data_IF_549616682124
#
_entry.id   IF_549616682124
#
_cell.length_a   1.000
_cell.length_b   1.000
_cell.length_c   1.000
_cell.angle_alpha   90.00
_cell.angle_beta   90.00
_cell.angle_gamma   90.00
#
_symmetry.space_group_name_H-M   'P 1'
#
loop_
_entity.id
_entity.type
_entity.pdbx_description
1 polymer ?
#
# COMPACT_ATOMS: atom_id res chain seq x y z
N UNK A 1 6.20 -29.80 -24.07
CA UNK A 1 5.20 -28.61 -23.53
C UNK A 1 4.85 -27.41 -24.09
N UNK A 2 3.32 -26.66 -24.04
CA UNK A 2 3.46 -25.90 -24.90
C UNK A 2 3.19 -24.61 -24.03
N UNK A 3 3.58 -23.30 -24.58
CA UNK A 3 3.48 -22.07 -24.53
C UNK A 3 2.01 -21.88 -25.04
N UNK A 4 1.31 -21.38 -24.30
CA UNK A 4 -0.57 -21.22 -24.13
C UNK A 4 -1.09 -19.87 -23.80
N UNK A 5 -2.04 -19.30 -24.60
CA UNK A 5 -2.84 -18.28 -24.36
C UNK A 5 -3.98 -18.54 -24.29
N UNK A 6 -5.05 -17.92 -22.90
CA UNK A 6 -6.08 -18.18 -23.04
C UNK A 6 -7.01 -16.82 -23.39
N UNK A 7 -7.51 -16.38 -24.50
CA UNK A 7 -8.58 -15.20 -24.56
C UNK A 7 -10.41 -16.18 -24.99
N UNK A 8 -10.95 -15.02 -24.41
CA UNK A 8 -12.40 -15.65 -24.03
C UNK A 8 -12.50 -17.40 -23.69
N UNK A 9 -13.28 -18.28 -23.85
CA UNK A 9 -13.36 -19.12 -23.52
C UNK A 9 -12.35 -20.41 -24.06
N UNK A 10 -11.67 -19.65 -25.38
CA UNK A 10 -10.45 -20.67 -25.65
C UNK A 10 -9.36 -20.42 -25.60
N UNK A 11 -8.53 -21.79 -25.29
CA UNK A 11 -6.86 -21.60 -25.31
C UNK A 11 -6.39 -21.62 -26.35
N UNK A 12 -4.95 -20.81 -26.93
CA UNK A 12 -4.34 -21.30 -28.21
C UNK A 12 -3.10 -21.48 -27.74
N UNK A 13 -2.50 -22.63 -28.74
CA UNK A 13 -1.41 -23.00 -28.52
C UNK A 13 0.02 -21.82 -29.04
N UNK A 14 0.42 -21.12 -28.47
CA UNK A 14 1.64 -20.01 -29.01
C UNK A 14 2.54 -20.73 -29.41
N UNK A 15 3.50 -21.71 -28.86
CA UNK A 15 4.57 -22.54 -29.02
C UNK A 15 4.64 -23.85 -28.18
N UNK A 16 5.70 -25.03 -28.77
CA UNK A 16 6.03 -26.08 -28.12
C UNK A 16 7.48 -25.47 -27.70
N UNK A 17 7.40 -25.73 -26.57
CA UNK A 17 9.12 -26.00 -26.04
C UNK A 17 9.70 -26.85 -25.94
N UNK A 18 10.96 -26.49 -25.38
CA UNK A 18 11.88 -27.41 -25.13
C UNK A 18 12.05 -27.98 -24.13
N UNK A 19 12.56 -29.00 -23.38
CA UNK A 19 13.20 -29.02 -21.91
C UNK A 19 14.40 -28.17 -21.88
N UNK A 20 15.16 -27.56 -21.12
CA UNK A 20 16.47 -26.85 -20.80
C UNK A 20 16.63 -26.02 -21.72
N UNK A 21 15.84 -25.51 -22.64
CA UNK A 21 15.91 -23.99 -23.36
C UNK A 21 15.13 -22.86 -22.24
N UNK A 22 16.32 -21.81 -22.52
CA UNK A 22 15.91 -20.49 -22.12
C UNK A 22 15.00 -20.20 -22.93
N UNK A 23 13.70 -19.19 -22.95
CA UNK A 23 13.13 -18.80 -23.80
C UNK A 23 13.12 -17.21 -23.17
N UNK A 24 13.09 -16.26 -24.22
CA UNK A 24 12.57 -14.82 -23.55
C UNK A 24 11.00 -14.61 -24.25
N UNK A 25 10.30 -14.56 -23.43
CA UNK A 25 8.95 -13.70 -22.96
C UNK A 25 8.72 -12.64 -22.48
N UNK A 26 7.74 -12.34 -24.17
CA UNK A 26 7.68 -10.39 -23.97
C UNK A 26 6.08 -10.69 -24.01
N UNK A 27 5.32 -10.06 -23.08
CA UNK A 27 3.85 -9.81 -23.31
C UNK A 27 3.34 -7.95 -22.91
N UNK A 28 2.51 -7.67 -24.56
CA UNK A 28 2.12 -6.56 -24.48
C UNK A 28 0.70 -6.79 -23.83
N UNK A 29 0.36 -5.83 -23.03
CA UNK A 29 -0.98 -5.60 -22.91
C UNK A 29 -1.66 -4.49 -22.98
N UNK A 30 -2.42 -4.34 -24.41
CA UNK A 30 -3.21 -3.19 -24.28
C UNK A 30 -4.65 -3.00 -23.97
N UNK A 31 -5.01 -2.55 -22.45
CA UNK A 31 -5.96 -2.41 -21.77
C UNK A 31 -7.46 -1.89 -22.30
N UNK A 32 -6.72 -0.54 -23.22
CA UNK A 32 -7.62 -0.01 -24.16
C UNK A 32 -8.06 -1.31 -25.24
N UNK A 33 -7.66 -1.37 -25.69
CA UNK A 33 -8.26 -2.47 -26.43
C UNK A 33 -8.04 -3.76 -26.63
N UNK A 34 -8.15 -3.94 -25.05
CA UNK A 34 -8.08 -5.65 -24.80
C UNK A 34 -7.49 -6.39 -24.73
N UNK A 35 -6.68 -6.25 -25.30
CA UNK A 35 -5.91 -7.00 -26.45
C UNK A 35 -4.52 -7.71 -25.64
N UNK A 36 -3.93 -8.76 -25.85
CA UNK A 36 -2.61 -9.27 -25.16
C UNK A 36 -2.05 -9.96 -26.28
N UNK A 37 -0.64 -9.45 -26.75
CA UNK A 37 0.03 -9.89 -27.91
C UNK A 37 1.43 -10.50 -26.85
N UNK A 38 1.46 -12.24 -27.87
CA UNK A 38 3.06 -12.67 -26.80
C UNK A 38 3.68 -12.58 -28.04
N UNK A 39 5.31 -12.21 -27.24
CA UNK A 39 6.23 -12.74 -28.49
C UNK A 39 7.43 -13.56 -27.65
N UNK A 40 7.88 -14.67 -28.38
CA UNK A 40 9.04 -15.56 -27.83
C UNK A 40 10.14 -15.46 -28.94
N UNK A 41 11.15 -15.35 -28.00
CA UNK A 41 12.70 -14.77 -28.44
C UNK A 41 12.09 -13.91 -29.56
N UNK A 42 11.84 -12.66 -29.44
CA UNK A 42 11.60 -11.72 -30.46
C UNK A 42 10.79 -11.53 -32.05
N UNK A 43 9.99 -13.32 -31.58
CA UNK A 43 8.48 -13.67 -32.43
C UNK A 43 7.66 -13.22 -32.64
N UNK A 44 6.46 -12.57 -32.71
CA UNK A 44 4.77 -12.62 -32.35
C UNK A 44 4.27 -14.13 -32.80
N UNK A 45 4.26 -15.04 -31.11
CA UNK A 45 3.47 -15.78 -31.15
C UNK A 45 1.91 -15.91 -31.18
N UNK A 46 1.54 -15.02 -30.76
CA UNK A 46 -0.14 -15.08 -30.50
C UNK A 46 -0.68 -13.74 -30.38
N UNK A 47 -1.95 -13.37 -30.29
CA UNK A 47 -2.26 -12.39 -30.07
C UNK A 47 -3.65 -12.90 -29.69
N UNK A 48 -4.46 -12.02 -28.69
CA UNK A 48 -5.65 -12.46 -27.81
C UNK A 48 -6.20 -11.70 -26.99
N UNK A 49 -7.74 -11.51 -26.88
CA UNK A 49 -8.65 -10.48 -26.51
C UNK A 49 -8.66 -11.10 -25.14
N UNK A 50 -8.37 -9.98 -23.94
CA UNK A 50 -8.70 -10.07 -22.66
C UNK A 50 -10.72 -10.48 -22.46
N UNK A 51 -11.20 -11.57 -21.66
CA UNK A 51 -12.21 -12.10 -21.69
C UNK A 51 -13.25 -11.14 -21.07
N UNK A 52 -13.01 -10.28 -20.36
CA UNK A 52 -13.80 -9.21 -19.45
C UNK A 52 -12.69 -7.80 -19.84
N UNK A 53 -13.62 -6.80 -20.31
CA UNK A 53 -12.76 -4.96 -19.53
C UNK A 53 -12.45 -5.58 -18.45
N UNK A 54 -11.10 -4.28 -18.44
CA UNK A 54 -10.66 -4.03 -16.95
C UNK A 54 -9.86 -3.18 -17.18
N UNK A 55 -10.26 -1.76 -16.05
CA UNK A 55 -9.34 -0.60 -15.59
C UNK A 55 -7.76 -0.65 -15.87
N UNK A 56 -7.43 -1.65 -15.10
CA UNK A 56 -5.96 -2.05 -15.42
C UNK A 56 -5.81 -3.36 -14.95
N UNK A 57 -4.04 -3.91 -15.11
CA UNK A 57 -3.99 -4.94 -15.12
C UNK A 57 -3.00 -4.13 -13.87
N UNK A 58 -3.52 -5.22 -12.58
CA UNK A 58 -2.87 -5.35 -11.00
C UNK A 58 -2.21 -6.19 -10.63
N UNK A 59 -1.51 -7.13 -11.37
CA UNK A 59 -0.81 -8.64 -10.79
C UNK A 59 -0.56 -9.53 -11.96
N UNK A 60 0.50 -9.56 -12.08
CA UNK A 60 1.33 -10.65 -12.90
C UNK A 60 1.81 -12.13 -11.77
N UNK A 61 1.16 -13.25 -11.98
CA UNK A 61 1.61 -14.06 -11.60
C UNK A 61 1.96 -15.25 -12.03
N UNK A 62 2.91 -16.33 -11.50
CA UNK A 62 3.86 -17.07 -12.16
C UNK A 62 3.08 -18.40 -10.95
N UNK A 63 2.81 -19.31 -11.74
CA UNK A 63 2.15 -20.70 -11.43
C UNK A 63 2.88 -21.95 -11.81
N UNK A 64 3.63 -22.84 -11.21
CA UNK A 64 3.42 -24.36 -11.58
C UNK A 64 2.39 -25.08 -11.13
N UNK A 65 1.79 -26.26 -11.82
CA UNK A 65 0.78 -26.48 -11.78
C UNK A 65 -0.50 -27.03 -12.43
N UNK A 66 -1.09 -28.14 -12.42
CA UNK A 66 -2.36 -28.33 -13.38
C UNK A 66 -3.66 -26.93 -13.63
N UNK A 67 -2.88 -26.81 -15.14
CA UNK A 67 -4.44 -25.89 -15.32
C UNK A 67 -5.67 -26.34 -15.33
N UNK A 68 -6.80 -25.69 -14.59
CA UNK A 68 -7.93 -25.84 -14.82
C UNK A 68 -8.31 -25.42 -16.85
N UNK A 69 -9.00 -26.59 -17.31
CA UNK A 69 -9.51 -26.58 -18.57
C UNK A 69 -10.72 -25.86 -18.43
N UNK A 70 -11.72 -25.67 -17.33
CA UNK A 70 -13.12 -24.77 -17.40
C UNK A 70 -13.47 -24.58 -16.31
N UNK A 71 -14.08 -23.22 -15.76
CA UNK A 71 -14.33 -23.24 -14.78
C UNK A 71 -16.00 -24.00 -14.76
N UNK A 72 -16.09 -24.41 -13.72
CA UNK A 72 -17.70 -25.34 -13.39
C UNK A 72 -17.95 -24.32 -12.76
N UNK A 73 -19.61 -24.18 -12.94
CA UNK A 73 -20.75 -24.15 -11.63
C UNK A 73 -19.64 -24.67 -9.87
N UNK A 74 -19.33 -25.41 -10.25
CA UNK A 74 -18.64 -25.85 -8.69
C UNK A 74 -17.39 -25.17 -8.12
N UNK A 75 -17.22 -24.87 -9.31
CA UNK A 75 -15.47 -24.18 -9.41
C UNK A 75 -15.60 -22.89 -10.29
N UNK A 76 -16.06 -22.27 -9.70
CA UNK A 76 -16.21 -21.08 -10.29
C UNK A 76 -14.83 -20.88 -10.62
N UNK A 77 -14.33 -19.85 -11.50
CA UNK A 77 -13.28 -18.50 -11.43
C UNK A 77 -12.59 -18.01 -10.44
N UNK A 78 -11.35 -18.23 -9.71
CA UNK A 78 -11.29 -17.73 -8.10
C UNK A 78 -11.04 -16.23 -8.47
N UNK A 79 -12.54 -15.75 -7.82
CA UNK A 79 -12.68 -13.97 -7.70
C UNK A 79 -11.31 -13.70 -6.88
N UNK A 80 -10.86 -14.25 -5.82
CA UNK A 80 -9.15 -13.61 -5.44
C UNK A 80 -7.83 -13.88 -5.46
N UNK A 81 -8.05 -14.28 -6.72
CA UNK A 81 -6.83 -15.13 -6.93
C UNK A 81 -6.32 -16.84 -6.81
N UNK A 82 -7.17 -16.98 -5.74
CA UNK A 82 -7.07 -17.97 -4.97
C UNK A 82 -7.07 -19.53 -6.19
N UNK A 83 -6.32 -19.52 -7.36
CA UNK A 83 -7.34 -21.00 -7.94
C UNK A 83 -7.22 -21.93 -6.91
N UNK A 84 -7.85 -22.80 -7.09
CA UNK A 84 -7.98 -24.18 -5.99
C UNK A 84 -6.76 -25.02 -6.67
N UNK A 85 -6.06 -25.85 -5.46
CA UNK A 85 -5.05 -26.39 -5.65
C UNK A 85 -5.16 -28.05 -7.21
N UNK A 86 -4.62 -27.30 -7.59
CA UNK A 86 -4.35 -28.38 -9.39
C UNK A 86 -4.07 -29.58 -8.16
N UNK A 87 -5.63 -30.57 -9.09
CA UNK A 87 -5.45 -31.84 -8.54
C UNK A 87 -4.35 -32.75 -8.26
N UNK A 88 -4.17 -33.96 -8.34
CA UNK A 88 -3.15 -34.94 -8.90
C UNK A 88 -1.87 -33.80 -9.18
N UNK A 89 -0.96 -34.23 -7.99
CA UNK A 89 0.89 -33.70 -7.99
C UNK A 89 1.29 -34.23 -9.90
N UNK A 90 1.48 -33.71 -10.55
CA UNK A 90 2.47 -33.47 -11.66
C UNK A 90 3.66 -33.68 -11.41
N UNK A 91 4.56 -34.82 -11.88
CA UNK A 91 5.72 -34.95 -11.72
C UNK A 91 6.77 -33.27 -11.28
N UNK A 92 7.53 -33.35 -10.31
CA UNK A 92 7.73 -32.68 -10.11
C UNK A 92 8.50 -31.82 -11.64
N UNK A 93 8.42 -30.15 -12.14
CA UNK A 93 8.77 -29.14 -12.90
C UNK A 93 9.18 -28.23 -11.97
N UNK A 94 10.62 -28.48 -12.68
CA UNK A 94 11.22 -26.85 -12.02
C UNK A 94 11.22 -25.46 -13.19
N UNK A 95 10.63 -24.31 -13.01
CA UNK A 95 10.38 -23.31 -14.02
C UNK A 95 12.07 -22.43 -12.85
N UNK A 96 12.78 -21.85 -14.28
CA UNK A 96 13.42 -20.77 -13.35
C UNK A 96 13.10 -19.56 -14.43
N UNK A 97 12.85 -18.28 -13.34
CA UNK A 97 12.57 -16.65 -14.06
C UNK A 97 13.95 -16.09 -13.71
N UNK A 98 14.68 -16.14 -14.73
CA UNK A 98 15.90 -15.37 -14.69
C UNK A 98 15.92 -14.03 -14.06
N UNK A 99 14.74 -13.41 -15.21
CA UNK A 99 14.46 -12.09 -15.02
C UNK A 99 13.25 -11.53 -15.19
N UNK A 100 12.75 -10.43 -14.57
CA UNK A 100 11.17 -10.11 -14.71
C UNK A 100 11.11 -8.48 -14.71
N UNK A 101 10.51 -7.88 -15.72
CA UNK A 101 10.54 -6.47 -15.77
C UNK A 101 9.69 -5.98 -16.44
N UNK A 102 8.52 -5.25 -15.90
CA UNK A 102 7.77 -4.44 -16.71
C UNK A 102 8.00 -3.18 -16.95
N UNK A 103 7.16 -3.05 -17.68
CA UNK A 103 7.27 -1.50 -18.63
C UNK A 103 6.47 -0.93 -19.20
N UNK A 104 5.57 0.36 -19.26
CA UNK A 104 4.65 0.72 -20.43
C UNK A 104 5.62 1.19 -22.01
N UNK A 105 4.33 0.50 -22.80
CA UNK A 105 5.29 0.95 -24.03
C UNK A 105 4.98 2.15 -24.54
N UNK A 106 3.97 3.09 -23.90
CA UNK A 106 3.93 4.72 -23.96
C UNK A 106 5.51 5.34 -23.59
N UNK A 107 6.29 5.59 -24.27
CA UNK A 107 7.12 6.06 -24.07
C UNK A 107 7.16 7.56 -23.17
N UNK A 108 6.35 8.12 -22.91
CA UNK A 108 5.61 9.07 -21.35
C UNK A 108 5.20 7.61 -20.26
N UNK A 109 5.09 7.06 -20.23
CA UNK A 109 4.81 6.10 -19.28
C UNK A 109 5.98 6.00 -17.95
N UNK A 110 6.88 6.84 -18.35
CA UNK A 110 7.52 6.67 -17.14
C UNK A 110 7.35 8.29 -16.66
N UNK A 111 6.97 9.01 -16.49
CA UNK A 111 5.45 10.08 -16.18
C UNK A 111 4.65 9.04 -15.11
N UNK A 112 5.16 9.33 -14.15
CA UNK A 112 3.92 9.20 -12.79
C UNK A 112 2.02 9.60 -13.34
N UNK A 113 1.47 8.57 -13.92
CA UNK A 113 0.02 8.52 -14.75
C UNK A 113 -0.96 9.49 -13.98
N UNK A 114 -0.69 9.93 -12.57
CA UNK A 114 -1.02 11.07 -12.03
C UNK A 114 -0.53 11.96 -11.61
N UNK A 115 -0.67 13.68 -11.98
CA UNK A 115 0.41 14.37 -11.90
C UNK A 115 0.07 15.04 -10.40
N UNK A 116 0.70 15.28 -9.25
CA UNK A 116 0.14 16.83 -8.35
C UNK A 116 -0.50 17.90 -8.45
N UNK A 117 -0.10 18.27 -9.57
CA UNK A 117 -0.45 19.76 -10.09
C UNK A 117 -1.82 19.78 -10.64
N UNK A 118 -2.59 18.36 -10.92
CA UNK A 118 -4.06 17.94 -11.61
C UNK A 118 -4.94 18.27 -9.76
N UNK A 119 -4.19 18.00 -8.82
CA UNK A 119 -4.71 17.87 -7.37
C UNK A 119 -4.42 19.09 -6.71
N UNK A 120 -3.58 19.88 -6.97
CA UNK A 120 -3.27 21.17 -6.18
C UNK A 120 -4.44 22.37 -6.17
N UNK A 121 -5.43 22.71 -7.15
CA UNK A 121 -6.61 23.12 -6.61
C UNK A 121 -6.98 22.49 -5.26
N UNK A 122 -7.50 21.17 -5.06
CA UNK A 122 -8.23 21.07 -3.33
C UNK A 122 -7.51 22.00 -2.48
N UNK A 123 -5.75 21.48 -2.58
CA UNK A 123 -5.16 22.02 -1.41
C UNK A 123 -5.24 24.00 -1.55
N UNK A 124 -5.12 24.50 -2.36
CA UNK A 124 -5.51 25.90 -2.19
C UNK A 124 -6.51 25.83 -1.78
N UNK A 125 -7.59 25.53 -2.26
CA UNK A 125 -9.29 25.58 -1.42
C UNK A 125 -9.07 25.76 -0.57
N UNK A 126 -8.98 24.57 0.09
CA UNK A 126 -8.64 24.03 1.54
C UNK A 126 -7.83 24.91 2.70
N UNK A 127 -6.37 25.54 2.09
CA UNK A 127 -5.83 26.72 2.74
C UNK A 127 -7.23 27.99 2.64
N UNK A 128 -7.73 28.22 1.87
CA UNK A 128 -8.93 29.23 1.47
C UNK A 128 -9.78 29.16 2.79
N UNK A 129 -10.10 28.17 3.21
CA UNK A 129 -11.15 28.28 3.89
C UNK A 129 -11.05 28.30 5.76
N UNK A 130 -9.69 28.87 5.93
CA UNK A 130 -9.18 28.85 7.33
C UNK A 130 -8.26 29.99 7.31
N UNK A 131 -8.21 30.92 8.62
CA UNK A 131 -7.10 31.88 8.99
C UNK A 131 -5.53 31.36 9.44
N UNK A 132 -5.90 29.80 9.35
CA UNK A 132 -4.80 29.04 10.57
C UNK A 132 -4.11 29.78 11.55
N UNK A 133 -4.95 30.05 12.10
CA UNK A 133 -4.95 30.35 13.99
C UNK A 133 -3.89 29.96 14.29
N UNK A 134 -3.68 28.57 14.48
CA UNK A 134 -2.77 27.80 14.96
C UNK A 134 -1.97 26.39 13.85
N UNK A 135 -0.58 27.03 13.58
CA UNK A 135 0.13 26.13 12.88
C UNK A 135 1.05 25.07 14.00
N UNK A 136 1.31 23.98 13.27
CA UNK A 136 1.50 23.18 13.57
C UNK A 136 3.14 22.82 12.95
N UNK A 137 3.68 21.58 12.70
CA UNK A 137 4.90 21.32 11.98
C UNK A 137 5.00 21.89 10.87
N UNK A 138 3.49 21.69 10.16
CA UNK A 138 3.62 22.07 8.84
C UNK A 138 2.21 22.91 8.55
N UNK A 139 2.95 23.93 8.11
CA UNK A 139 1.40 25.29 8.08
C UNK A 139 1.07 25.01 6.57
N UNK A 140 -0.10 26.10 6.31
CA UNK A 140 -0.87 25.52 5.48
C UNK A 140 -0.02 26.23 4.06
N UNK A 141 1.03 27.47 4.59
CA UNK A 141 1.62 27.72 3.38
C UNK A 141 2.75 26.72 3.12
N UNK A 142 2.88 25.43 3.63
CA UNK A 142 3.61 24.31 3.12
C UNK A 142 2.70 23.32 2.65
N UNK A 143 1.91 23.24 2.78
CA UNK A 143 0.78 21.88 2.65
C UNK A 143 1.09 21.64 1.21
N UNK A 144 1.01 22.21 0.22
CA UNK A 144 1.26 21.87 -1.67
C UNK A 144 2.38 20.96 -1.52
N UNK A 145 3.60 21.87 -0.98
CA UNK A 145 4.86 21.29 -1.02
C UNK A 145 4.52 19.22 -0.31
N UNK A 146 4.56 19.54 1.15
CA UNK A 146 4.45 18.66 1.56
C UNK A 146 3.51 17.60 1.23
N UNK A 147 2.00 17.71 0.55
CA UNK A 147 0.97 16.48 0.43
C UNK A 147 2.20 15.87 -1.04
N UNK A 148 2.67 16.81 -2.01
CA UNK A 148 3.54 16.75 -3.33
C UNK A 148 4.19 15.81 -3.09
N UNK A 149 5.03 15.68 -1.90
CA UNK A 149 6.46 14.61 -1.42
C UNK A 149 5.66 13.73 -0.70
N UNK A 150 4.99 13.77 -0.30
CA UNK A 150 4.67 12.41 0.86
C UNK A 150 3.34 11.84 0.88
N UNK A 151 2.06 12.11 -0.13
CA UNK A 151 1.15 11.50 -0.55
C UNK A 151 1.38 10.96 -0.98
N UNK A 152 0.46 9.50 -1.36
CA UNK A 152 -0.06 8.72 -2.54
C UNK A 152 -0.97 9.43 -3.33
N UNK A 153 -1.30 9.58 -4.68
CA UNK A 153 -2.38 10.45 -5.37
C UNK A 153 -3.20 8.99 -5.86
N UNK A 154 -4.30 10.07 -6.04
CA UNK A 154 -5.60 9.09 -5.89
C UNK A 154 -6.75 10.32 -7.00
N UNK A 155 -6.92 9.34 -8.02
CA UNK A 155 -7.94 10.14 -9.13
C UNK A 155 -9.52 9.01 -9.19
N UNK A 156 -10.83 9.50 -9.00
CA UNK A 156 -11.89 9.36 -8.68
C UNK A 156 -12.84 9.59 -9.89
N UNK A 157 -13.77 9.18 -10.76
CA UNK A 157 -14.91 9.68 -11.16
C UNK A 157 -15.84 10.38 -10.29
N UNK A 158 -16.14 10.15 -8.84
CA UNK A 158 -16.38 10.46 -7.91
C UNK A 158 -15.96 11.79 -7.45
N UNK A 159 -16.27 12.99 -7.95
CA UNK A 159 -15.24 14.24 -7.44
C UNK A 159 -15.32 14.63 -5.55
N UNK A 160 -16.46 14.04 -5.30
CA UNK A 160 -16.77 14.57 -3.49
C UNK A 160 -15.84 13.42 -3.12
N UNK A 161 -15.76 12.36 -3.56
CA UNK A 161 -14.59 11.31 -2.76
C UNK A 161 -13.19 11.62 -3.19
N UNK A 162 -12.65 12.19 -4.19
CA UNK A 162 -11.69 12.33 -4.32
C UNK A 162 -10.94 13.79 -3.77
N UNK A 163 -11.93 14.94 -3.45
CA UNK A 163 -12.04 16.21 -2.51
C UNK A 163 -11.95 15.12 -1.01
N UNK A 164 -12.73 14.67 -0.75
CA UNK A 164 -12.10 13.90 0.91
C UNK A 164 -10.90 13.35 1.15
N UNK A 165 -10.39 12.61 0.03
CA UNK A 165 -9.11 12.11 -0.03
C UNK A 165 -8.31 12.89 0.29
N UNK A 166 -8.05 14.03 -0.33
CA UNK A 166 -7.35 15.21 -0.11
C UNK A 166 -7.42 16.03 0.75
N UNK A 167 -8.96 16.14 1.30
CA UNK A 167 -8.96 16.68 2.23
C UNK A 167 -8.29 16.03 3.69
N UNK A 168 -8.80 14.98 3.71
CA UNK A 168 -8.10 13.70 4.96
C UNK A 168 -6.42 14.05 4.86
N UNK A 169 -5.83 13.89 3.98
CA UNK A 169 -4.16 14.37 3.89
C UNK A 169 -3.91 15.46 4.44
N UNK A 170 -4.78 16.87 3.95
CA UNK A 170 -4.60 18.05 4.14
C UNK A 170 -4.60 18.23 5.95
N UNK A 171 -5.79 17.73 6.54
CA UNK A 171 -6.06 17.63 7.48
C UNK A 171 -4.95 16.93 8.52
N UNK A 172 -4.77 15.74 7.94
CA UNK A 172 -3.73 14.75 8.83
C UNK A 172 -2.33 15.09 8.82
N UNK A 173 -1.94 16.13 8.14
CA UNK A 173 -0.63 17.26 8.18
C UNK A 173 -1.24 17.97 9.09
N UNK A 174 -1.68 18.49 9.85
CA UNK A 174 -1.94 19.64 10.14
C UNK A 174 -1.87 19.06 12.11
N UNK A 175 -2.04 17.74 12.13
CA UNK A 175 -1.86 17.06 13.23
C UNK A 175 -0.25 17.00 13.71
N UNK A 176 0.25 16.66 13.12
CA UNK A 176 1.71 16.38 13.03
C UNK A 176 2.43 17.34 14.10
N UNK A 177 2.87 17.13 14.16
CA UNK A 177 3.25 18.04 15.86
C UNK A 177 4.79 17.44 15.96
N UNK A 178 5.68 18.71 15.95
CA UNK A 178 7.40 18.45 16.07
C UNK A 178 7.21 18.88 18.19
N UNK A 179 8.24 17.91 18.30
CA UNK A 179 8.06 18.14 20.06
C UNK A 179 9.82 17.99 20.17
N UNK A 180 10.47 18.05 21.29
CA UNK A 180 11.57 17.78 21.34
C UNK A 180 12.06 16.38 20.95
N UNK A 181 11.54 15.47 21.18
CA UNK A 181 12.06 14.06 20.62
C UNK A 181 11.64 13.33 19.80
N UNK A 182 10.86 14.38 18.59
CA UNK A 182 10.83 13.91 17.72
C UNK A 182 9.45 14.26 17.70
N UNK A 183 8.41 13.56 16.13
CA UNK A 183 7.49 13.65 15.92
C UNK A 183 6.50 13.21 16.89
N UNK A 184 5.32 13.87 17.18
CA UNK A 184 4.03 13.48 17.81
C UNK A 184 2.90 13.57 16.58
N UNK A 185 2.01 13.02 16.64
CA UNK A 185 0.69 13.07 16.38
C UNK A 185 -0.58 13.24 17.41
N UNK A 186 -1.13 14.45 16.64
CA UNK A 186 -2.36 14.64 18.59
C UNK A 186 -3.92 15.08 17.40
N UNK A 187 -4.52 14.95 17.94
CA UNK A 187 -6.17 15.34 17.30
C UNK A 187 -6.60 16.76 17.82
N UNK A 188 -5.45 16.94 18.63
CA UNK A 188 -6.03 18.50 19.31
C UNK A 188 -5.03 19.52 18.67
N UNK A 189 -5.50 20.75 18.28
CA UNK A 189 -4.90 21.73 17.96
C UNK A 189 -4.82 22.50 19.82
N UNK A 190 -5.86 22.67 20.20
CA UNK A 190 -5.30 23.57 21.75
C UNK A 190 -5.27 22.05 22.68
N UNK A 191 -4.59 22.47 23.80
CA UNK A 191 -3.87 21.80 24.79
C UNK A 191 -5.31 21.20 25.56
N UNK A 192 -5.14 19.97 25.67
CA UNK A 192 -6.08 19.27 26.23
C UNK A 192 -5.74 18.56 28.06
N UNK A 193 -6.03 18.98 28.90
CA UNK A 193 -5.84 18.08 30.30
C UNK A 193 -5.70 16.95 30.73
N UNK A 194 -6.77 15.98 29.90
CA UNK A 194 -6.73 14.86 30.20
C UNK A 194 -5.55 14.35 28.71
N UNK A 195 -4.62 14.57 27.98
CA UNK A 195 -3.85 14.39 27.14
C UNK A 195 -2.65 14.36 27.88
N UNK A 196 -1.64 13.35 27.22
CA UNK A 196 -0.18 13.14 27.66
C UNK A 196 0.46 14.38 27.09
N UNK A 197 2.10 14.51 28.08
CA UNK A 197 2.44 15.13 27.51
C UNK A 197 2.62 15.42 25.38
N UNK A 198 2.83 16.81 25.33
CA UNK A 198 2.68 17.10 24.01
C UNK A 198 1.53 17.03 23.31
N UNK A 199 0.51 17.00 24.37
CA UNK A 199 -0.75 16.91 24.23
C UNK A 199 -1.45 15.62 23.20
N UNK A 200 -0.70 14.67 23.50
CA UNK A 200 -1.13 13.27 22.83
C UNK A 200 -1.92 12.63 23.41
N UNK A 201 -2.76 11.49 23.02
CA UNK A 201 -3.47 10.71 23.70
C UNK A 201 -3.59 9.27 22.71
N UNK A 202 -3.42 8.42 23.40
CA UNK A 202 -3.42 7.10 23.37
C UNK A 202 -4.33 6.16 22.62
N UNK A 203 -5.46 6.57 23.05
CA UNK A 203 -6.78 6.11 22.51
C UNK A 203 -6.59 6.11 20.39
N UNK A 204 -6.07 7.45 20.17
CA UNK A 204 -6.08 7.27 18.43
C UNK A 204 -4.47 6.90 18.17
N UNK A 205 -3.63 6.37 18.50
CA UNK A 205 -2.12 5.98 18.22
C UNK A 205 -2.56 5.18 16.90
N UNK A 206 -3.51 4.07 17.42
CA UNK A 206 -3.72 2.84 15.77
C UNK A 206 -3.91 3.49 14.88
N UNK A 207 -4.89 4.50 15.02
CA UNK A 207 -5.46 5.21 13.86
C UNK A 207 -4.64 6.21 13.26
N UNK A 208 -3.26 6.48 14.29
CA UNK A 208 -2.37 7.74 13.59
C UNK A 208 -1.31 6.81 12.67
N UNK A 209 -0.95 5.78 13.07
CA UNK A 209 -0.44 4.94 12.39
C UNK A 209 -0.85 4.65 11.14
N UNK A 210 -2.06 3.68 11.24
CA UNK A 210 -3.09 3.52 9.86
C UNK A 210 -3.29 4.15 9.30
N UNK A 211 -3.48 5.60 9.33
CA UNK A 211 -3.65 6.35 8.26
C UNK A 211 -2.44 6.62 7.81
N UNK A 212 -1.08 7.17 8.67
CA UNK A 212 0.06 7.97 8.38
C UNK A 212 1.11 6.59 7.31
N UNK A 213 1.06 5.14 7.64
CA UNK A 213 1.84 4.02 6.79
C UNK A 213 1.80 4.23 5.51
N UNK A 214 0.95 5.31 4.44
CA UNK A 214 0.72 5.35 3.36
C UNK A 214 1.64 6.23 3.06
N UNK A 215 2.43 7.24 3.97
CA UNK A 215 3.38 8.40 3.93
C UNK A 215 4.11 7.75 2.97
N UNK A 216 5.32 8.34 2.05
CA UNK A 216 6.38 8.37 1.52
C UNK A 216 7.37 8.18 1.69
N UNK A 217 7.68 9.27 2.72
CA UNK A 217 8.44 9.56 4.23
C UNK A 217 8.20 8.91 5.21
N UNK A 218 8.73 7.44 5.66
CA UNK A 218 8.57 6.63 6.47
C UNK A 218 8.94 7.28 8.04
N UNK A 219 9.80 8.34 7.88
CA UNK A 219 10.63 9.44 8.85
C UNK A 219 9.39 9.84 9.86
N UNK A 220 8.20 10.59 9.14
CA UNK A 220 7.21 11.07 10.17
C UNK A 220 6.87 9.81 11.04
N UNK A 221 6.38 8.52 10.89
CA UNK A 221 6.08 7.45 11.21
C UNK A 221 6.67 7.43 12.26
N UNK A 222 8.18 6.80 11.83
CA UNK A 222 9.35 5.91 12.33
C UNK A 222 9.18 7.32 13.75
N UNK A 223 9.05 8.18 13.76
CA UNK A 223 9.15 9.28 15.30
C UNK A 223 7.88 9.02 15.25
N UNK A 224 6.60 9.38 15.26
CA UNK A 224 5.31 9.32 15.73
C UNK A 224 5.39 8.11 16.95
N UNK A 225 6.05 6.85 16.20
CA UNK A 225 5.82 5.71 17.00
C UNK A 225 6.68 5.80 18.00
N UNK A 226 7.73 6.21 17.54
CA UNK A 226 9.36 6.08 18.60
C UNK A 226 8.82 6.96 19.80
N UNK A 227 7.80 8.21 19.33
CA UNK A 227 7.81 9.47 20.56
C UNK A 227 6.69 8.60 21.46
N UNK A 228 5.59 8.26 21.25
CA UNK A 228 4.71 6.85 22.24
C UNK A 228 6.13 5.86 22.97
N UNK A 229 6.42 5.16 22.40
CA UNK A 229 7.25 3.99 23.03
C UNK A 229 8.86 4.96 24.10
N UNK A 230 9.31 5.85 23.49
CA UNK A 230 10.66 6.28 24.00
C UNK A 230 10.73 7.74 23.74
N UNK A 231 9.62 8.45 23.74
CA UNK A 231 9.63 9.65 24.20
C UNK A 231 9.57 10.74 25.62
N UNK A 232 9.17 9.17 26.64
CA UNK A 232 9.25 9.99 27.78
C UNK A 232 10.71 9.56 28.71
N UNK A 233 11.69 10.42 28.79
CA UNK A 233 12.91 10.10 29.11
C UNK A 233 13.76 8.41 29.05
N UNK A 234 13.38 8.12 27.35
CA UNK A 234 13.77 7.00 27.06
C UNK A 234 12.92 5.61 27.26
N UNK A 235 11.59 5.95 27.60
CA UNK A 235 10.59 5.13 27.98
C UNK A 235 9.34 5.43 27.27
N UNK A 236 8.41 4.42 27.67
CA UNK A 236 7.02 4.69 26.95
C UNK A 236 5.96 5.93 27.39
N UNK A 237 5.39 6.40 27.08
CA UNK A 237 4.70 8.07 27.24
C UNK A 237 3.89 7.83 28.89
N UNK A 238 3.84 8.19 29.85
CA UNK A 238 2.97 8.10 31.06
C UNK A 238 1.71 7.41 31.14
N UNK A 239 0.70 8.32 30.05
CA UNK A 239 -0.65 7.82 29.70
C UNK A 239 -0.77 7.03 28.70
N UNK A 240 0.04 6.38 28.27
CA UNK A 240 -0.19 5.35 27.22
C UNK A 240 -0.91 4.17 26.82
N UNK A 241 -1.11 3.74 28.43
CA UNK A 241 -2.19 2.38 28.80
C UNK A 241 -3.27 3.01 29.08
N UNK A 242 -3.72 4.69 29.21
CA UNK A 242 -5.14 5.18 29.89
C UNK A 242 -6.05 4.50 29.10
N UNK A 243 -5.69 4.64 27.78
CA UNK A 243 -6.74 3.99 27.15
C UNK A 243 -6.92 3.02 26.31
N UNK A 244 -8.25 2.47 26.05
CA UNK A 244 -8.08 1.35 24.97
C UNK A 244 -7.19 1.58 23.64
N UNK A 245 -6.42 0.89 23.20
CA UNK A 245 -5.54 1.22 22.17
C UNK A 245 -5.29 -0.38 21.51
N UNK A 246 -4.77 -0.49 19.89
CA UNK A 246 -4.41 -2.20 19.25
C UNK A 246 -3.22 -1.42 18.45
N UNK A 247 -1.92 -1.10 19.40
CA UNK A 247 -0.62 0.05 18.78
C UNK A 247 -0.12 -1.80 18.28
N UNK A 248 0.05 -2.73 18.49
CA UNK A 248 1.01 -3.40 17.82
C UNK A 248 0.50 -4.41 16.39
N UNK A 249 -1.16 -4.26 16.17
CA UNK A 249 -1.76 -4.88 15.12
C UNK A 249 -1.74 -3.50 14.35
N UNK A 250 -1.75 -2.22 14.92
CA UNK A 250 -0.78 -0.69 14.00
C UNK A 250 0.48 -0.60 13.24
N UNK A 251 1.31 -1.46 14.44
CA UNK A 251 2.62 -1.60 13.83
C UNK A 251 2.98 -2.92 12.87
N UNK A 252 2.13 -3.75 12.95
CA UNK A 252 2.08 -4.77 11.76
C UNK A 252 1.27 -4.25 10.66
N UNK A 253 0.41 -3.54 10.75
CA UNK A 253 -0.14 -2.91 9.58
C UNK A 253 0.78 -2.02 9.13
N UNK A 254 1.33 -1.44 9.97
CA UNK A 254 2.48 -0.58 9.00
C UNK A 254 2.88 -1.85 8.60
N UNK A 255 3.91 -2.78 8.99
CA UNK A 255 4.56 -3.37 7.58
C UNK A 255 4.00 -3.98 7.10
N UNK A 256 3.05 -4.06 6.78
CA UNK A 256 2.20 -4.78 5.99
C UNK A 256 1.92 -4.32 4.30
N UNK A 257 2.20 -2.99 4.65
CA UNK A 257 2.43 -1.70 3.49
C UNK A 257 3.75 -1.62 3.39
N UNK A 258 4.94 -0.89 4.12
CA UNK A 258 6.12 -0.69 3.78
C UNK A 258 6.92 -1.60 3.70
N UNK A 259 6.68 -3.18 4.11
CA UNK A 259 8.19 -4.44 4.48
C UNK A 259 9.25 -4.06 5.00
N UNK A 260 9.34 -3.01 5.97
CA UNK A 260 10.24 -2.85 6.93
C UNK A 260 10.56 -3.52 7.75
N UNK A 261 11.03 -4.35 7.67
CA UNK A 261 11.36 -5.26 8.88
C UNK A 261 12.37 -4.98 9.45
N UNK A 262 12.88 -4.09 9.56
CA UNK A 262 13.94 -3.53 10.84
C UNK A 262 13.49 -2.27 11.57
N UNK A 263 12.81 -1.84 10.82
CA UNK A 263 11.68 -1.34 12.31
C UNK A 263 10.89 -1.99 12.74
N UNK A 264 10.48 -2.74 12.00
CA UNK A 264 9.42 -3.96 13.09
C UNK A 264 9.94 -4.64 14.18
N UNK A 265 11.55 -5.27 14.00
CA UNK A 265 11.76 -5.80 15.00
C UNK A 265 12.92 -4.66 15.94
N UNK A 266 13.17 -3.70 15.69
CA UNK A 266 13.43 -2.31 16.78
C UNK A 266 12.32 -2.43 17.70
N UNK A 267 11.07 -2.62 17.61
CA UNK A 267 9.94 -1.91 17.86
C UNK A 267 9.38 -3.86 19.17
N UNK A 268 10.00 -4.72 18.44
CA UNK A 268 9.05 -5.63 19.34
C UNK A 268 9.40 -5.88 20.97
N UNK A 269 10.82 -5.59 21.34
CA UNK A 269 10.89 -5.02 22.76
C UNK A 269 9.83 -4.23 23.55
N UNK A 270 9.76 -3.01 22.84
CA UNK A 270 8.69 -2.08 23.31
C UNK A 270 7.25 -3.08 23.36
N UNK A 271 6.87 -3.30 22.30
CA UNK A 271 5.46 -4.17 22.34
C UNK A 271 5.45 -5.07 23.14
N UNK A 272 6.17 -5.88 23.58
CA UNK A 272 6.21 -7.00 24.52
C UNK A 272 6.38 -6.14 25.51
N UNK A 273 7.13 -5.28 26.35
CA UNK A 273 6.61 -4.08 27.44
C UNK A 273 5.37 -3.57 27.87
N UNK A 274 4.87 -2.91 26.37
CA UNK A 274 3.21 -2.55 26.62
C UNK A 274 2.47 -3.88 27.28
N UNK A 275 2.68 -5.11 26.57
CA UNK A 275 1.88 -6.08 26.70
C UNK A 275 1.88 -6.45 28.35
N UNK A 276 2.79 -6.39 28.47
CA UNK A 276 3.20 -6.47 30.05
C UNK A 276 2.37 -5.86 30.99
N UNK A 277 2.82 -4.86 30.32
CA UNK A 277 2.17 -3.55 31.39
C UNK A 277 0.53 -2.97 31.28
N UNK A 278 -0.39 -3.76 30.07
CA UNK A 278 -1.76 -4.10 30.04
C UNK A 278 -1.80 -5.25 30.81
N UNK A 279 -1.30 -6.51 30.92
CA UNK A 279 -1.39 -7.12 32.09
C UNK A 279 -1.52 -6.92 33.28
N UNK A 280 -0.29 -6.27 33.79
CA UNK A 280 -0.07 -6.28 34.95
C UNK A 280 -1.40 -4.54 35.47
N UNK A 281 -1.69 -4.06 34.87
CA UNK A 281 -2.57 -2.80 35.17
C UNK A 281 -4.08 -3.10 34.75
N UNK A 282 -4.66 -4.08 33.93
CA UNK A 282 -5.91 -3.64 33.49
C UNK A 282 -6.22 -5.65 33.45
N UNK A 283 -5.46 -6.57 34.00
CA UNK A 283 -5.86 -7.53 34.37
C UNK A 283 -7.35 -7.68 35.48
N UNK A 284 -8.25 -8.35 35.14
CA UNK A 284 -9.32 -8.46 35.44
C UNK A 284 -9.33 -9.80 36.59
#
# INVERSE_FOLDING_TARGET
>A
GLFRAKGGARFGNLLKYEPGKTYKVEVELSVANRMVTVYVDGKKAGQRMFFAPVPAIERVMFRTGAQRTYPTVDTPADWYGILPNAGEQEPLCTYRIAHFKTASADKDAGAAFLKYKDFKPYVDYFNSMEDENIAQAIPNARASQWMEENIPLFECSQKNFEEMYYYRWWTLRKHIKETPVGYGMTEFLVNRSYADKYNLIACAIGHHIYESRWLRNPEYLNQIIHTWYRGNEGGPMAKMTKFSSWNADAVLGRYMVDGNKEFLLDMVKDLEAEYARWEKTNRL
#
